data_IF_725954605150
#
_entry.id   IF_725954605150
#
_cell.length_a   1.000
_cell.length_b   1.000
_cell.length_c   1.000
_cell.angle_alpha   90.00
_cell.angle_beta   90.00
_cell.angle_gamma   90.00
#
_symmetry.space_group_name_H-M   'P 1'
#
loop_
_entity.id
_entity.type
_entity.pdbx_description
1 polymer ?
#
# COMPACT_ATOMS: atom_id res chain seq x y z
N UNK A 1 -0.36 -26.27 4.71
CA UNK A 1 0.66 -24.60 5.25
C UNK A 1 0.99 -24.71 6.07
N UNK A 2 2.39 -24.56 5.61
CA UNK A 2 3.29 -24.45 7.06
C UNK A 2 3.39 -23.12 7.27
N UNK A 3 2.75 -22.43 8.39
CA UNK A 3 2.64 -21.20 9.10
C UNK A 3 3.76 -20.56 9.55
N UNK A 4 4.95 -21.16 9.13
CA UNK A 4 6.35 -20.66 8.67
C UNK A 4 6.23 -19.61 7.70
N UNK A 5 5.93 -19.98 6.29
CA UNK A 5 5.75 -19.29 4.96
C UNK A 5 4.63 -18.11 5.05
N UNK A 6 3.70 -17.99 5.88
CA UNK A 6 3.06 -16.69 6.05
C UNK A 6 3.72 -16.37 6.96
N UNK A 7 4.40 -16.41 7.87
CA UNK A 7 5.09 -15.60 8.88
C UNK A 7 6.01 -15.37 8.15
N UNK A 8 6.83 -15.64 7.44
CA UNK A 8 7.65 -14.81 6.47
C UNK A 8 7.79 -14.00 5.47
N UNK A 9 6.77 -13.81 5.13
CA UNK A 9 6.35 -13.24 4.06
C UNK A 9 5.38 -11.76 4.75
N UNK A 10 4.90 -12.18 6.08
CA UNK A 10 4.35 -10.99 6.76
C UNK A 10 5.72 -10.15 6.77
N UNK A 11 7.02 -11.13 7.71
CA UNK A 11 7.91 -9.95 8.13
C UNK A 11 8.89 -9.76 7.06
N UNK A 12 8.89 -10.17 6.01
CA UNK A 12 9.19 -9.43 5.08
C UNK A 12 8.50 -8.26 4.45
N UNK A 13 7.42 -7.96 4.36
CA UNK A 13 6.40 -6.67 4.00
C UNK A 13 6.71 -5.82 5.15
N UNK A 14 6.57 -6.24 6.58
CA UNK A 14 6.75 -5.28 7.44
C UNK A 14 8.56 -4.54 7.27
N UNK A 15 9.38 -5.51 7.26
CA UNK A 15 11.07 -4.77 6.94
C UNK A 15 11.06 -4.28 5.81
N UNK A 16 10.03 -3.67 4.13
CA UNK A 16 10.18 -3.42 3.41
C UNK A 16 9.58 -2.08 3.74
N UNK A 17 8.27 -1.87 5.06
CA UNK A 17 7.45 -0.61 5.36
C UNK A 17 8.84 -0.04 6.29
N UNK A 18 9.12 -1.13 7.25
CA UNK A 18 10.11 -0.11 8.44
C UNK A 18 11.32 0.66 7.65
N UNK A 19 12.03 -0.27 6.38
CA UNK A 19 13.10 0.47 5.87
C UNK A 19 12.72 1.48 5.33
N UNK A 20 11.59 1.58 4.45
CA UNK A 20 10.84 2.72 3.72
C UNK A 20 10.33 3.79 4.56
N UNK A 21 9.94 3.45 6.11
CA UNK A 21 10.06 4.59 7.35
C UNK A 21 11.18 5.55 7.87
N UNK A 22 12.39 4.48 7.79
CA UNK A 22 13.41 5.22 8.10
C UNK A 22 14.20 6.05 7.01
N UNK A 23 13.76 5.25 5.88
CA UNK A 23 14.67 6.17 4.42
C UNK A 23 13.94 7.67 4.69
N UNK A 24 12.26 7.99 4.50
CA UNK A 24 11.40 8.45 5.10
C UNK A 24 11.72 9.69 5.57
N UNK A 25 12.23 9.07 7.26
CA UNK A 25 12.51 10.12 8.25
C UNK A 25 13.86 10.86 8.10
N UNK A 26 14.98 9.68 7.70
CA UNK A 26 15.81 10.40 6.93
C UNK A 26 16.39 11.84 6.09
N UNK A 27 15.47 11.56 5.19
CA UNK A 27 14.53 12.50 4.09
C UNK A 27 14.17 13.52 4.60
N UNK A 28 14.12 13.51 5.29
CA UNK A 28 12.71 14.72 6.38
C UNK A 28 14.58 15.13 7.15
N UNK A 29 15.05 14.51 7.60
CA UNK A 29 15.82 15.28 8.60
C UNK A 29 17.49 15.71 7.56
N UNK A 30 17.68 15.06 6.63
CA UNK A 30 18.87 15.58 5.90
C UNK A 30 18.49 16.41 4.59
N UNK A 31 16.74 16.38 4.23
CA UNK A 31 16.52 17.48 2.64
C UNK A 31 15.66 18.50 3.83
N UNK A 32 16.64 20.03 3.51
CA UNK A 32 15.91 21.48 4.18
C UNK A 32 15.29 22.01 2.90
N UNK A 33 15.23 21.62 2.26
CA UNK A 33 14.38 22.21 0.99
C UNK A 33 13.04 21.89 0.58
N UNK A 34 11.89 22.37 0.56
CA UNK A 34 10.67 21.60 0.37
C UNK A 34 10.89 20.54 -1.70
N UNK A 35 11.27 21.18 -2.18
CA UNK A 35 11.84 20.23 -3.27
C UNK A 35 12.59 18.95 -2.96
N UNK A 36 13.30 19.12 -2.26
CA UNK A 36 14.59 17.66 -2.12
C UNK A 36 13.36 16.55 -1.55
N UNK A 37 12.82 17.32 0.11
CA UNK A 37 11.69 16.53 1.08
C UNK A 37 10.63 15.64 -0.38
N UNK A 38 10.09 16.31 -1.14
CA UNK A 38 9.06 15.56 -2.07
C UNK A 38 9.76 14.79 -2.88
N UNK A 39 11.42 14.75 -3.51
CA UNK A 39 11.53 14.20 -4.39
C UNK A 39 11.78 12.63 -3.69
N UNK A 40 12.34 13.24 -2.23
CA UNK A 40 13.22 11.99 -1.51
C UNK A 40 11.83 11.19 -1.50
N UNK A 41 10.73 11.93 -0.83
CA UNK A 41 9.76 11.36 -0.39
C UNK A 41 8.92 10.32 -1.29
N UNK A 42 8.93 10.84 -2.69
CA UNK A 42 8.34 9.99 -3.92
C UNK A 42 9.02 9.16 -4.05
N UNK A 43 10.38 9.16 -4.11
CA UNK A 43 10.99 8.01 -4.46
C UNK A 43 11.10 7.34 -3.28
N UNK A 44 11.65 7.17 -2.46
CA UNK A 44 10.93 6.56 -1.07
C UNK A 44 9.63 5.45 -1.58
N UNK A 45 8.51 6.55 -1.24
CA UNK A 45 7.05 5.23 -1.48
C UNK A 45 6.77 4.89 -2.83
N UNK A 46 7.64 5.33 -4.16
CA UNK A 46 7.60 5.06 -5.30
C UNK A 46 7.96 2.94 -5.19
N UNK A 47 9.51 3.37 -4.86
CA UNK A 47 10.26 2.09 -4.32
C UNK A 47 9.70 0.98 -3.14
N UNK A 48 9.29 1.83 -2.18
CA UNK A 48 8.64 0.98 -1.05
C UNK A 48 6.99 0.19 -1.90
N UNK A 49 6.63 0.64 -2.72
CA UNK A 49 5.56 -0.20 -3.47
C UNK A 49 5.75 -1.13 -4.67
N UNK A 50 6.69 -0.74 -5.53
CA UNK A 50 7.13 -1.33 -6.50
C UNK A 50 7.72 -2.88 -5.77
N UNK A 51 8.60 -1.96 -5.14
CA UNK A 51 9.43 -3.38 -3.94
C UNK A 51 8.45 -4.14 -3.66
N UNK A 52 7.28 -4.01 -3.34
CA UNK A 52 6.23 -5.12 -1.97
C UNK A 52 5.80 -5.49 -3.27
N UNK A 53 5.46 -5.35 -4.69
CA UNK A 53 4.52 -5.86 -5.40
C UNK A 53 5.67 -6.69 -6.55
N UNK A 54 7.17 -6.54 -6.41
CA UNK A 54 7.90 -7.25 -7.31
C UNK A 54 8.51 -8.20 -6.18
N UNK A 55 8.03 -8.31 -4.63
CA UNK A 55 8.49 -9.25 -3.61
C UNK A 55 7.24 -9.31 -3.22
N UNK A 56 6.04 -10.13 -3.93
CA UNK A 56 4.80 -10.04 -2.79
C UNK A 56 4.74 -11.77 -2.67
N UNK A 57 4.06 -11.64 -1.35
CA UNK A 57 4.14 -12.66 -0.52
C UNK A 57 2.86 -13.73 -1.38
N UNK A 58 3.55 -14.69 -1.65
CA UNK A 58 2.76 -15.68 -2.24
C UNK A 58 1.79 -16.60 -0.65
N UNK A 59 0.51 -16.79 -0.89
CA UNK A 59 -0.04 -17.19 -0.13
C UNK A 59 -0.53 -18.83 -0.49
N UNK A 60 -0.78 -18.83 -2.09
CA UNK A 60 -0.87 -20.02 -2.34
C UNK A 60 -0.55 -19.73 -3.78
N UNK A 61 -0.42 -20.90 -4.48
CA UNK A 61 -0.32 -21.21 -6.20
C UNK A 61 -1.24 -19.74 -6.42
N UNK A 62 -0.73 -18.98 -6.93
CA UNK A 62 -1.36 -18.05 -8.34
C UNK A 62 -2.14 -17.13 -6.84
N UNK A 63 -1.94 -17.12 -5.98
CA UNK A 63 -2.58 -16.19 -4.68
C UNK A 63 -1.41 -15.57 -3.99
N UNK A 64 -0.98 -14.35 -4.71
CA UNK A 64 -0.27 -13.03 -3.97
C UNK A 64 -0.94 -11.55 -3.79
N UNK A 65 -0.65 -11.46 -3.08
CA UNK A 65 -0.90 -10.41 -2.01
C UNK A 65 0.64 -9.07 -1.85
N UNK A 66 0.48 -8.08 -1.72
CA UNK A 66 1.69 -7.20 -1.30
C UNK A 66 0.92 -6.30 -0.13
N UNK A 67 1.86 -5.34 0.04
CA UNK A 67 1.87 -4.00 0.57
C UNK A 67 1.31 -2.95 -0.03
N UNK A 68 1.29 -3.03 -1.15
CA UNK A 68 1.28 -1.73 -1.91
C UNK A 68 0.33 -0.61 -1.50
N UNK A 69 -0.75 -1.50 -1.16
CA UNK A 69 -2.01 -0.67 -0.15
C UNK A 69 -1.41 0.16 1.00
N UNK A 70 -0.34 -0.07 1.85
CA UNK A 70 0.04 0.44 2.73
C UNK A 70 0.66 1.99 2.27
N UNK A 71 1.70 1.86 1.01
CA UNK A 71 2.47 3.17 0.24
C UNK A 71 1.56 3.60 0.02
N UNK A 72 0.44 3.58 -0.91
CA UNK A 72 -0.36 4.26 -1.56
C UNK A 72 -0.94 5.12 -0.39
N UNK A 73 -1.48 4.88 0.53
CA UNK A 73 -2.45 5.78 1.85
C UNK A 73 -1.22 6.63 2.09
N UNK A 74 -0.36 6.09 2.37
CA UNK A 74 0.97 6.88 3.02
C UNK A 74 1.59 7.85 2.19
N UNK A 75 1.37 7.87 1.19
CA UNK A 75 2.32 8.50 0.45
C UNK A 75 1.19 9.60 -0.22
N UNK A 76 -0.29 9.55 -0.31
CA UNK A 76 -0.83 10.39 -0.35
C UNK A 76 -0.76 11.41 0.99
N UNK A 77 -1.14 10.60 2.05
CA UNK A 77 -0.82 11.50 3.77
C UNK A 77 0.24 12.32 4.08
N UNK A 78 1.50 11.61 3.53
CA UNK A 78 2.59 12.16 4.51
C UNK A 78 3.42 12.93 2.58
N UNK A 79 2.93 12.74 1.47
CA UNK A 79 3.92 13.18 0.44
C UNK A 79 3.16 14.40 -0.66
N UNK A 80 1.88 14.36 -0.51
CA UNK A 80 0.77 14.83 -0.86
C UNK A 80 0.50 14.41 -2.26
N UNK A 81 -0.39 15.18 -2.60
CA UNK A 81 -1.04 15.09 -4.00
C UNK A 81 0.05 14.47 -5.53
N UNK A 82 1.01 15.33 -5.30
CA UNK A 82 2.30 15.20 -6.70
C UNK A 82 2.92 13.58 -6.04
N UNK A 83 3.10 13.29 -5.10
CA UNK A 83 3.47 12.46 -4.52
C UNK A 83 2.70 11.22 -4.68
N UNK A 84 1.26 11.12 -4.25
CA UNK A 84 0.27 9.80 -4.23
C UNK A 84 -0.09 9.73 -5.81
N UNK A 85 0.23 10.66 -6.95
CA UNK A 85 -0.36 10.69 -7.91
C UNK A 85 1.17 9.54 -8.85
N UNK A 86 2.39 10.10 -8.76
CA UNK A 86 3.51 9.43 -9.47
C UNK A 86 3.79 7.98 -8.79
N UNK A 87 3.30 7.78 -7.43
CA UNK A 87 3.44 6.88 -6.64
C UNK A 87 2.07 5.75 -7.14
N UNK A 88 0.84 6.20 -7.30
CA UNK A 88 -0.25 5.56 -7.93
C UNK A 88 -0.27 5.42 -9.63
N UNK A 89 0.42 6.28 -10.36
CA UNK A 89 1.10 6.10 -12.21
C UNK A 89 2.15 5.07 -11.99
N UNK A 90 3.26 4.83 -11.06
CA UNK A 90 3.99 3.48 -11.29
C UNK A 90 3.92 1.90 -10.89
N UNK A 91 2.65 2.33 -9.52
CA UNK A 91 1.72 1.04 -9.25
C UNK A 91 1.15 0.93 -10.29
N UNK A 92 -0.01 1.40 -10.98
CA UNK A 92 -0.47 1.10 -11.94
C UNK A 92 0.18 0.12 -13.42
N UNK A 93 1.09 0.83 -13.38
CA UNK A 93 2.36 0.53 -14.68
C UNK A 93 3.04 -0.41 -14.36
N UNK A 94 3.45 -0.99 -13.22
CA UNK A 94 3.70 -2.44 -12.64
C UNK A 94 2.66 -3.15 -13.36
N UNK A 95 1.65 -2.61 -12.43
CA UNK A 95 0.51 -3.80 -12.31
C UNK A 95 -0.27 -4.57 -13.81
N UNK A 96 0.03 -3.13 -14.59
CA UNK A 96 -0.23 -3.49 -16.20
C UNK A 96 0.44 -4.32 -16.60
N UNK A 97 1.67 -4.61 -16.50
CA UNK A 97 2.77 -5.03 -17.20
C UNK A 97 2.78 -6.87 -16.40
N UNK A 98 2.76 -6.80 -15.49
CA UNK A 98 2.73 -8.33 -15.07
C UNK A 98 1.53 -9.23 -15.61
N UNK A 99 0.59 -8.09 -16.34
CA UNK A 99 -0.90 -9.10 -16.60
C UNK A 99 -1.60 -9.99 -15.97
N UNK A 100 -2.30 -10.72 -16.79
CA UNK A 100 -3.39 -11.36 -16.17
C UNK A 100 -4.90 -10.90 -15.65
N UNK A 101 -5.72 -11.90 -14.67
CA UNK A 101 -6.90 -11.69 -14.54
C UNK A 101 -6.84 -10.40 -13.33
N UNK A 102 -5.87 -9.77 -12.81
CA UNK A 102 -6.00 -9.91 -11.71
C UNK A 102 -5.38 -7.93 -11.91
N UNK A 103 -5.13 -7.87 -13.43
CA UNK A 103 -4.62 -6.70 -13.60
C UNK A 103 -5.67 -5.20 -13.73
N UNK A 104 -6.57 -5.63 -14.07
CA UNK A 104 -7.67 -4.48 -13.69
C UNK A 104 -8.68 -4.55 -11.70
N UNK A 105 -8.52 -4.93 -11.92
CA UNK A 105 -9.17 -5.04 -10.21
C UNK A 105 -7.73 -4.19 -9.24
N UNK A 106 -6.50 -4.82 -9.36
CA UNK A 106 -5.56 -4.81 -8.44
C UNK A 106 -5.47 -3.13 -9.09
N UNK A 107 -5.43 -2.65 -10.10
CA UNK A 107 -4.93 -1.02 -10.75
C UNK A 107 -6.67 -0.28 -10.08
N UNK A 108 -7.81 -0.71 -10.43
CA UNK A 108 -9.01 -0.30 -9.39
C UNK A 108 -8.61 -0.18 -8.36
N UNK A 109 -8.30 -0.74 -7.35
CA UNK A 109 -7.24 -1.08 -6.02
C UNK A 109 -6.35 -0.12 -5.44
N UNK A 110 -5.78 0.06 -6.15
CA UNK A 110 -4.46 0.99 -6.59
C UNK A 110 -4.79 2.48 -6.61
N UNK A 111 -6.54 2.47 -7.36
CA UNK A 111 -7.04 3.50 -7.73
C UNK A 111 -7.69 4.14 -6.20
N UNK A 112 -8.66 3.24 -5.65
CA UNK A 112 -9.17 3.46 -4.60
C UNK A 112 -8.56 3.84 -3.33
N UNK A 113 -7.40 2.70 -3.36
CA UNK A 113 -6.60 3.51 -2.10
C UNK A 113 -6.11 4.78 -2.13
N UNK A 114 -5.47 5.33 -3.22
CA UNK A 114 -5.03 6.55 -3.66
C UNK A 114 -5.85 7.51 -3.23
N UNK A 115 -7.12 7.48 -3.84
CA UNK A 115 -8.31 8.62 -3.45
C UNK A 115 -8.61 8.32 -2.20
N UNK A 116 -8.33 7.20 -1.04
CA UNK A 116 -8.84 7.24 0.59
C UNK A 116 -7.81 8.63 1.21
N UNK A 117 -6.46 8.02 0.49
CA UNK A 117 -5.21 8.52 1.15
C UNK A 117 -5.38 10.25 0.85
N UNK A 118 -5.49 10.45 -0.49
CA UNK A 118 -5.65 11.82 -0.87
C UNK A 118 -6.94 12.66 -0.04
N UNK A 119 -8.40 11.95 0.22
CA UNK A 119 -9.18 12.37 0.92
C UNK A 119 -9.18 12.73 2.08
N UNK A 120 -8.43 11.72 3.08
CA UNK A 120 -7.95 11.99 4.20
C UNK A 120 -6.53 13.24 4.33
N UNK A 121 -5.75 12.84 3.53
CA UNK A 121 -5.01 14.06 3.53
C UNK A 121 -5.51 15.60 3.42
N UNK A 122 -6.47 16.08 2.91
CA UNK A 122 -7.07 16.81 2.50
C UNK A 122 -8.04 17.41 4.01
N UNK A 123 -8.76 16.43 4.37
CA UNK A 123 -8.93 16.99 5.93
C UNK A 123 -8.67 16.46 6.40
N UNK A 124 -6.87 16.04 7.03
CA UNK A 124 -6.68 15.71 8.48
C UNK A 124 -4.58 16.09 7.74
N UNK A 125 -4.91 16.92 8.05
CA UNK A 125 -2.81 18.39 7.94
C UNK A 125 -2.58 17.38 8.24
N UNK A 126 -1.13 17.04 8.03
CA UNK A 126 -0.39 16.17 8.54
C UNK A 126 0.52 16.69 10.37
N UNK A 127 0.17 17.79 10.49
CA UNK A 127 0.44 18.73 11.59
C UNK A 127 -0.75 18.10 12.72
N UNK A 128 -1.94 17.81 12.04
CA UNK A 128 -3.04 17.20 13.07
C UNK A 128 -2.62 15.63 13.48
N UNK A 129 -1.75 15.14 12.16
CA UNK A 129 -2.31 13.41 12.86
C UNK A 129 -1.77 13.00 14.14
N UNK A 130 -3.00 11.88 14.54
CA UNK A 130 -2.82 11.71 15.99
C UNK A 130 -3.01 9.85 15.61
N UNK A 131 -2.70 9.41 16.85
CA UNK A 131 -3.22 7.65 17.04
C UNK A 131 -4.62 7.12 16.03
N UNK A 132 -5.24 7.65 16.78
CA UNK A 132 -7.08 7.76 16.22
C UNK A 132 -7.08 8.33 15.10
N UNK A 133 -6.50 9.05 14.28
CA UNK A 133 -6.13 8.86 12.83
C UNK A 133 -5.33 8.42 12.20
N UNK A 134 -4.45 7.89 12.54
CA UNK A 134 -3.80 6.94 11.52
C UNK A 134 -4.34 5.51 11.90
N UNK A 135 -5.06 5.42 12.90
CA UNK A 135 -6.15 4.46 13.21
C UNK A 135 -7.24 4.27 12.12
N UNK A 136 -7.82 5.31 12.12
CA UNK A 136 -8.72 5.76 10.88
C UNK A 136 -8.47 5.77 9.17
N UNK A 137 -7.66 6.03 9.16
CA UNK A 137 -6.43 5.97 7.52
C UNK A 137 -6.05 4.14 7.98
N UNK A 138 -5.52 3.56 8.43
CA UNK A 138 -5.61 1.82 8.30
C UNK A 138 -6.80 1.31 8.39
N UNK A 139 -8.15 1.82 8.70
CA UNK A 139 -9.23 0.90 8.69
C UNK A 139 -9.81 1.20 7.06
N UNK A 140 -9.89 2.46 6.65
CA UNK A 140 -10.23 3.63 5.26
C UNK A 140 -8.98 2.69 4.20
N UNK A 141 -8.01 2.65 4.33
CA UNK A 141 -7.36 2.21 3.63
C UNK A 141 -7.84 0.41 2.73
N UNK A 142 -8.33 -0.57 3.85
CA UNK A 142 -8.71 -1.72 3.39
C UNK A 142 -9.75 -1.99 2.37
N UNK A 143 -10.22 -0.54 2.10
CA UNK A 143 -11.85 -0.60 0.99
C UNK A 143 -11.35 -0.88 -0.15
N UNK A 144 -10.19 -0.94 -0.50
CA UNK A 144 -9.83 -1.31 -1.87
C UNK A 144 -10.07 -2.68 -2.32
N UNK A 145 -10.02 -3.51 -0.70
CA UNK A 145 -10.23 -5.19 -0.98
C UNK A 145 -11.81 -5.16 -1.95
N UNK A 146 -12.55 -3.90 -1.92
CA UNK A 146 -13.95 -4.10 -2.98
C UNK A 146 -13.53 -4.19 -4.25
N UNK A 147 -12.14 -3.88 -4.89
CA UNK A 147 -11.92 -3.93 -6.01
C UNK A 147 -11.99 -5.49 -6.54
N UNK A 148 -11.66 -6.15 -5.70
CA UNK A 148 -11.50 -7.55 -6.04
C UNK A 148 -12.77 -8.30 -6.87
N UNK A 149 -13.97 -7.67 -6.32
CA UNK A 149 -15.85 -7.98 -6.74
C UNK A 149 -15.97 -7.72 -8.43
N UNK A 150 -14.57 -7.09 -8.98
CA UNK A 150 -14.37 -7.19 -10.51
C UNK A 150 -14.14 -8.78 -11.17
N UNK A 151 -13.86 -9.31 -10.17
CA UNK A 151 -13.63 -10.60 -10.50
C UNK A 151 -15.00 -11.44 -10.37
N UNK A 152 -15.10 -12.48 -11.51
CA UNK A 152 -16.15 -13.70 -11.19
C UNK A 152 -16.58 -13.71 -10.23
N UNK A 153 -17.72 -13.28 -9.40
CA UNK A 153 -18.26 -13.88 -7.85
C UNK A 153 -17.60 -14.82 -7.37
N UNK A 154 -17.35 -16.16 -7.87
CA UNK A 154 -17.00 -17.00 -7.74
C UNK A 154 -15.48 -16.94 -6.80
N UNK A 155 -14.82 -16.54 -7.63
CA UNK A 155 -13.49 -16.25 -7.88
C UNK A 155 -13.16 -15.18 -6.82
N UNK A 156 -14.15 -13.84 -6.76
CA UNK A 156 -13.69 -13.00 -5.58
C UNK A 156 -13.96 -13.75 -4.11
N UNK A 157 -15.30 -14.34 -4.05
CA UNK A 157 -15.09 -14.96 -2.79
C UNK A 157 -14.37 -16.17 -2.43
N UNK A 158 -13.60 -16.49 -3.32
CA UNK A 158 -12.86 -17.73 -2.82
C UNK A 158 -11.47 -16.83 -2.61
N UNK A 159 -11.37 -15.78 -3.01
CA UNK A 159 -9.83 -14.89 -2.80
C UNK A 159 -10.14 -14.27 -1.48
N UNK A 160 -11.68 -13.81 -1.08
CA UNK A 160 -11.91 -13.26 0.07
C UNK A 160 -11.76 -14.20 1.05
N UNK A 161 -12.02 -15.28 1.44
CA UNK A 161 -12.01 -16.43 2.03
C UNK A 161 -10.92 -16.85 2.29
N UNK A 162 -9.85 -17.09 1.51
CA UNK A 162 -8.68 -17.16 1.44
C UNK A 162 -7.64 -16.55 2.41
N UNK A 163 -7.54 -15.15 1.81
CA UNK A 163 -6.82 -13.75 1.99
C UNK A 163 -7.34 -12.83 2.21
N UNK A 164 -8.80 -12.42 2.59
CA UNK A 164 -9.11 -11.65 2.85
C UNK A 164 -9.05 -11.01 4.53
N UNK A 165 -8.84 -11.47 5.89
CA UNK A 165 -8.49 -11.49 6.63
C UNK A 165 -6.92 -11.20 6.83
N UNK A 166 -5.98 -12.24 6.67
CA UNK A 166 -4.69 -11.71 6.05
C UNK A 166 -4.50 -10.58 5.19
N UNK A 167 -4.66 -10.48 4.86
CA UNK A 167 -4.86 -8.92 4.12
C UNK A 167 -5.20 -7.67 4.66
N UNK A 168 -6.41 -7.82 5.14
CA UNK A 168 -7.30 -6.68 5.93
C UNK A 168 -5.96 -6.39 7.69
N UNK A 169 -5.57 -7.52 7.93
CA UNK A 169 -4.60 -7.64 8.98
C UNK A 169 -3.10 -6.43 8.78
N UNK A 170 -2.51 -7.24 7.61
CA UNK A 170 -1.40 -6.66 7.09
C UNK A 170 -1.14 -5.13 6.87
N UNK A 171 -2.40 -4.83 5.68
CA UNK A 171 -2.56 -3.37 5.34
C UNK A 171 -2.61 -2.29 6.80
N UNK A 172 -3.66 -3.21 7.53
CA UNK A 172 -3.64 -2.15 9.09
C UNK A 172 -2.51 -2.23 9.94
N UNK A 173 -2.14 -2.98 9.91
CA UNK A 173 -0.65 -3.36 10.64
C UNK A 173 0.57 -2.45 9.92
N UNK A 174 0.35 -2.57 8.60
CA UNK A 174 1.16 -2.22 8.13
C UNK A 174 1.27 -0.06 7.91
N UNK A 175 -0.12 0.08 8.30
CA UNK A 175 -0.27 2.00 8.14
C UNK A 175 -0.13 2.24 9.88
N UNK A 176 -0.59 1.08 10.92
CA UNK A 176 -0.18 1.46 12.13
C UNK A 176 1.03 1.95 12.39
N UNK A 177 2.99 0.89 11.54
CA UNK A 177 3.73 0.22 12.16
C UNK A 177 4.60 2.04 11.77
#
# INVERSE_FOLDING_TARGET
>A
MDTSQIFSGFLQGLGIIAVAALLHESALRHCPSRRCRLVATTAVFTAGTVGSMVLPIELAPGLIFDLRHVFLVLAASYGGWVTALVVALSAIAYRLSEGGAGAVPGSVGIVISTVIGLGFAYFVPREKMSARKIVTLAVASNVSILSVFMLPWATAVAVLQKIGAPIVIANFIGVIA
#
